data_IF_412333852646
#
_entry.id   IF_412333852646
#
_cell.length_a   1.000
_cell.length_b   1.000
_cell.length_c   1.000
_cell.angle_alpha   90.00
_cell.angle_beta   90.00
_cell.angle_gamma   90.00
#
_symmetry.space_group_name_H-M   'P 1'
#
loop_
_entity.id
_entity.type
_entity.pdbx_description
1 polymer ?
#
# COMPACT_ATOMS: atom_id res chain seq x y z
N UNK A 1 -14.63 -8.86 8.03
CA UNK A 1 -14.23 -7.48 7.97
C UNK A 1 -14.96 -6.48 7.39
N UNK A 2 -14.99 -5.18 7.94
CA UNK A 2 -15.44 -4.34 7.38
C UNK A 2 -14.04 -3.34 6.93
N UNK A 3 -13.72 -4.17 5.45
CA UNK A 3 -12.48 -3.45 4.69
C UNK A 3 -12.19 -2.07 4.56
N UNK A 4 -10.89 -1.47 4.69
CA UNK A 4 -10.60 -0.77 4.85
C UNK A 4 -10.53 0.38 3.93
N UNK A 5 -12.10 0.74 4.01
CA UNK A 5 -12.78 1.98 2.93
C UNK A 5 -11.41 3.40 2.91
N UNK A 6 -10.24 3.64 3.71
CA UNK A 6 -9.97 4.31 4.16
C UNK A 6 -9.06 4.78 2.82
N UNK A 7 -7.71 4.00 2.35
CA UNK A 7 -7.32 3.71 1.39
C UNK A 7 -7.96 3.99 -0.29
N UNK A 8 -8.89 3.53 -0.17
CA UNK A 8 -9.90 3.60 -1.85
C UNK A 8 -10.49 5.64 -1.15
N UNK A 9 -10.30 6.30 -0.44
CA UNK A 9 -10.09 7.80 -0.41
C UNK A 9 -9.18 8.53 -1.36
N UNK A 10 -10.25 9.03 -2.24
CA UNK A 10 -9.30 9.65 -2.97
C UNK A 10 -8.20 10.99 -2.42
N UNK A 11 -8.80 11.42 -1.00
CA UNK A 11 -7.49 11.94 0.13
C UNK A 11 -6.25 11.55 -0.11
N UNK A 12 -6.14 9.68 0.00
CA UNK A 12 -4.95 9.52 -0.07
C UNK A 12 -4.50 8.67 -1.39
N UNK A 13 -4.55 10.20 -2.53
CA UNK A 13 -3.62 10.16 -3.74
C UNK A 13 -2.53 9.88 -3.52
N UNK A 14 -1.64 8.93 -3.86
CA UNK A 14 -0.28 8.66 -3.94
C UNK A 14 0.03 7.12 -4.20
N UNK A 15 1.16 6.52 -4.06
CA UNK A 15 1.88 5.42 -3.82
C UNK A 15 1.15 4.32 -2.34
N UNK A 16 0.63 3.92 -2.76
CA UNK A 16 0.10 2.80 -1.34
C UNK A 16 1.20 1.85 -1.14
N UNK A 17 1.77 1.30 -0.30
CA UNK A 17 3.01 0.44 0.26
C UNK A 17 1.60 -0.54 1.14
N UNK A 18 2.49 -1.82 0.84
CA UNK A 18 2.48 -3.09 1.93
C UNK A 18 3.33 -3.41 2.83
N UNK A 19 3.57 -3.54 3.83
CA UNK A 19 4.77 -3.91 4.74
C UNK A 19 4.28 -4.79 5.15
N UNK A 20 5.18 -6.16 5.75
CA UNK A 20 5.55 -6.85 6.49
C UNK A 20 6.52 -6.93 7.11
N UNK A 21 6.91 -7.31 8.46
CA UNK A 21 7.67 -7.32 9.30
C UNK A 21 8.66 -6.02 8.98
N UNK A 22 8.31 -5.00 8.46
CA UNK A 22 9.33 -3.73 8.15
C UNK A 22 9.56 -3.44 6.74
N UNK A 23 9.64 -4.64 5.92
CA UNK A 23 9.81 -5.04 4.32
C UNK A 23 8.79 -4.33 3.98
N UNK A 24 8.44 -3.27 2.45
CA UNK A 24 7.86 -3.32 1.22
C UNK A 24 8.02 -4.19 0.32
N UNK A 25 6.96 -5.37 0.70
CA UNK A 25 6.28 -6.22 -0.02
C UNK A 25 5.76 -6.09 -1.55
N UNK A 26 4.89 -5.16 -1.13
CA UNK A 26 4.21 -4.52 -2.71
C UNK A 26 3.67 -3.36 -2.28
N UNK A 27 4.06 -2.03 -3.82
CA UNK A 27 3.75 -0.72 -3.93
C UNK A 27 3.21 -0.59 -4.92
N UNK A 28 2.19 0.23 -5.01
CA UNK A 28 1.71 0.46 -6.44
C UNK A 28 0.12 1.31 -5.78
N UNK A 29 -0.96 1.00 -6.56
CA UNK A 29 -2.25 1.79 -6.49
C UNK A 29 -2.74 0.91 -5.46
N UNK A 30 -4.48 1.53 -4.94
CA UNK A 30 -4.64 1.01 -3.92
C UNK A 30 -5.34 -0.48 -4.15
N UNK A 31 -5.80 -0.81 -5.11
CA UNK A 31 -6.15 -1.92 -6.39
C UNK A 31 -5.38 -2.93 -6.07
N UNK A 32 -3.91 -2.59 -6.58
CA UNK A 32 -2.62 -4.05 -6.16
C UNK A 32 -2.29 -4.05 -4.86
N UNK A 33 -2.35 -3.22 -4.25
CA UNK A 33 -2.15 -3.21 -2.46
C UNK A 33 -3.24 -4.38 -1.75
N UNK A 34 -4.45 -3.72 -2.25
CA UNK A 34 -5.42 -4.54 -1.63
C UNK A 34 -5.87 -6.29 -2.06
N UNK A 35 -5.70 -6.19 -3.14
CA UNK A 35 -5.19 -7.77 -3.47
C UNK A 35 -4.24 -8.26 -2.97
N UNK A 36 -2.97 -7.61 -2.99
CA UNK A 36 -1.91 -8.53 -2.01
C UNK A 36 -2.28 -8.80 -0.40
N UNK A 37 -2.94 -7.77 0.02
CA UNK A 37 -2.98 -7.54 1.56
C UNK A 37 -4.25 -9.08 1.98
N UNK A 38 -5.37 -9.32 1.33
CA UNK A 38 -5.84 -10.55 1.59
C UNK A 38 -5.76 -11.78 1.68
N UNK A 39 -4.62 -12.01 0.72
CA UNK A 39 -2.96 -12.94 0.89
C UNK A 39 -2.21 -12.88 1.72
N UNK A 40 -1.88 -11.75 2.21
CA UNK A 40 -0.74 -11.97 3.56
C UNK A 40 -1.48 -11.94 4.66
N UNK A 41 -2.64 -11.76 5.06
CA UNK A 41 -3.61 -12.25 6.01
C UNK A 41 -3.94 -13.64 5.82
N UNK A 42 -4.11 -14.23 4.93
CA UNK A 42 -4.12 -15.65 4.68
C UNK A 42 -3.08 -16.58 4.96
N UNK A 43 -1.86 -16.17 4.91
CA UNK A 43 -0.58 -16.28 5.21
C UNK A 43 -0.23 -16.21 7.01
N UNK A 44 -1.34 -15.69 7.55
CA UNK A 44 -1.01 -15.92 9.35
C UNK A 44 -0.05 -14.44 9.18
N UNK A 45 0.34 -13.74 8.52
CA UNK A 45 1.06 -12.35 8.75
C UNK A 45 0.05 -11.13 9.43
N UNK A 46 0.90 -9.83 9.56
CA UNK A 46 0.52 -8.75 10.13
C UNK A 46 1.27 -7.52 9.22
N UNK A 47 0.05 -7.27 8.62
CA UNK A 47 1.20 -6.03 7.60
C UNK A 47 0.27 -5.24 8.05
N UNK A 48 1.27 -3.96 7.92
CA UNK A 48 1.10 -2.34 7.86
C UNK A 48 0.92 -2.09 6.41
N UNK A 49 -0.26 -0.96 6.68
CA UNK A 49 -0.66 -0.47 5.24
C UNK A 49 -0.29 1.12 5.84
N UNK A 50 0.40 1.56 4.58
CA UNK A 50 0.80 3.08 4.38
C UNK A 50 0.59 3.67 3.09
N UNK A 51 0.84 4.86 2.92
CA UNK A 51 1.31 5.73 1.70
C UNK A 51 1.76 6.73 1.33
N UNK A 52 2.53 6.65 0.68
CA UNK A 52 3.57 7.82 0.03
C UNK A 52 2.24 8.44 -0.70
N UNK A 53 2.07 10.42 -0.03
CA UNK A 53 1.23 11.38 -0.87
C UNK A 53 2.03 11.45 -2.55
N UNK A 54 1.08 11.38 -3.41
CA UNK A 54 2.00 11.76 -4.63
C UNK A 54 2.78 13.47 -4.70
N UNK A 55 2.11 14.39 -3.84
CA UNK A 55 2.89 15.34 -3.75
C UNK A 55 4.48 15.59 -2.88
N UNK A 56 4.74 14.22 -2.17
CA UNK A 56 5.65 14.25 -1.55
C UNK A 56 6.56 13.02 -2.44
N UNK A 57 5.94 12.92 -3.92
CA UNK A 57 7.04 11.69 -4.56
C UNK A 57 8.21 12.48 -5.25
N UNK A 58 9.27 11.93 -4.84
CA UNK A 58 10.68 12.28 -5.86
C UNK A 58 10.48 11.59 -6.56
N UNK A 59 11.04 12.21 -8.00
CA UNK A 59 10.78 11.47 -9.09
C UNK A 59 11.92 11.28 -9.67
N UNK A 60 12.97 10.23 -9.26
CA UNK A 60 14.25 10.43 -9.99
C UNK A 60 14.62 9.58 -11.10
N UNK A 61 15.00 10.59 -12.74
CA UNK A 61 14.99 9.91 -13.66
C UNK A 61 16.26 9.34 -13.76
N UNK A 62 16.80 8.15 -14.29
CA UNK A 62 17.90 7.41 -14.08
C UNK A 62 17.83 7.63 -15.95
N UNK A 63 19.08 7.93 -16.50
CA UNK A 63 19.90 7.54 -17.50
C UNK A 63 20.08 6.78 -17.86
#
# INVERSE_FOLDING_TARGET
MKRNIVFGNPKYKGKHLLLVEGKVVVSGNWKKVSSSLDKVYLQGKIPTLTYIPKADTLVLLQK
#
